data_IF_835042006077
#
_entry.id   IF_835042006077
#
_cell.length_a   1.000
_cell.length_b   1.000
_cell.length_c   1.000
_cell.angle_alpha   90.00
_cell.angle_beta   90.00
_cell.angle_gamma   90.00
#
_symmetry.space_group_name_H-M   'P 1'
#
loop_
_entity.id
_entity.type
_entity.pdbx_description
1 polymer ?
#
# COMPACT_ATOMS: atom_id res chain seq x y z
N UNK A 1 -5.33 -6.71 9.26
CA UNK A 1 -3.71 -7.38 9.43
C UNK A 1 -3.31 -6.25 8.31
N UNK A 2 -1.52 -5.89 8.70
CA UNK A 2 -0.40 -5.48 8.17
C UNK A 2 1.00 -6.31 8.09
N UNK A 3 0.97 -6.28 6.86
CA UNK A 3 2.74 -7.01 6.15
C UNK A 3 3.67 -5.93 6.19
N UNK A 4 4.82 -6.31 6.42
CA UNK A 4 5.77 -5.51 5.96
C UNK A 4 7.08 -6.23 4.89
N UNK A 5 7.43 -6.08 3.74
CA UNK A 5 8.77 -6.43 3.29
C UNK A 5 9.69 -5.46 3.34
N UNK A 6 10.74 -6.02 4.41
CA UNK A 6 11.56 -4.73 4.56
C UNK A 6 13.16 -5.05 3.71
N UNK A 7 13.76 -4.15 3.03
CA UNK A 7 14.58 -4.49 2.39
C UNK A 7 15.52 -2.88 2.95
N UNK A 8 16.91 -2.78 2.42
CA UNK A 8 18.06 -1.75 2.83
C UNK A 8 17.82 -0.57 2.47
N UNK A 9 16.70 -0.08 1.59
CA UNK A 9 16.46 1.21 1.27
C UNK A 9 14.87 1.50 1.09
N UNK A 10 14.04 0.41 0.75
CA UNK A 10 12.56 0.95 0.84
C UNK A 10 12.03 -0.28 1.94
N UNK A 11 11.03 -0.23 1.97
CA UNK A 11 10.03 -1.43 2.63
C UNK A 11 8.64 -1.49 1.51
N UNK A 12 7.95 -2.54 1.46
CA UNK A 12 6.72 -3.32 0.67
C UNK A 12 5.77 -2.98 2.28
N UNK A 13 4.81 -2.14 2.33
CA UNK A 13 3.70 -2.41 3.46
C UNK A 13 2.14 -2.69 3.08
N UNK A 14 1.51 -3.83 2.94
CA UNK A 14 0.61 -4.57 3.10
C UNK A 14 -0.01 -3.99 3.86
N UNK A 15 -1.83 -3.37 3.88
CA UNK A 15 -2.66 -3.11 5.31
C UNK A 15 -3.91 -3.82 4.52
N UNK A 16 -4.75 -4.28 5.05
CA UNK A 16 -6.02 -4.10 5.09
C UNK A 16 -7.16 -3.02 5.74
N UNK A 17 -7.71 -2.49 4.87
CA UNK A 17 -8.27 -1.08 5.06
C UNK A 17 -9.81 -1.33 4.97
N UNK A 18 -10.51 -0.86 6.06
CA UNK A 18 -11.66 -0.58 6.33
C UNK A 18 -12.05 1.00 6.87
N UNK A 19 -12.84 1.89 5.88
CA UNK A 19 -13.31 3.08 6.54
C UNK A 19 -14.67 3.61 5.75
N UNK A 20 -14.89 4.61 6.30
CA UNK A 20 -15.89 4.91 5.26
C UNK A 20 -15.60 7.01 5.85
N UNK A 21 -15.87 7.34 4.48
CA UNK A 21 -15.53 8.90 4.74
C UNK A 21 -16.40 9.63 5.44
N UNK A 22 -15.90 9.81 6.47
CA UNK A 22 -16.84 11.32 7.12
C UNK A 22 -17.05 12.27 6.77
N UNK A 23 -16.81 12.53 5.42
CA UNK A 23 -16.96 13.66 4.36
C UNK A 23 -18.38 13.48 3.42
N UNK A 24 -18.21 12.19 3.28
CA UNK A 24 -19.71 11.72 2.56
C UNK A 24 -21.03 11.19 3.95
N UNK A 25 -20.57 11.57 4.67
CA UNK A 25 -21.78 10.79 5.79
C UNK A 25 -22.91 11.32 5.46
N UNK A 26 -23.63 9.96 5.00
CA UNK A 26 -25.03 10.18 5.28
C UNK A 26 -25.03 9.68 3.46
N UNK A 27 -24.20 9.40 3.06
CA UNK A 27 -24.64 9.28 1.17
C UNK A 27 -24.47 7.50 1.53
N UNK A 28 -25.44 6.88 0.41
CA UNK A 28 -25.36 5.04 0.37
C UNK A 28 -23.49 4.89 -0.59
N UNK A 29 -23.50 3.65 0.08
CA UNK A 29 -21.90 2.96 -0.55
C UNK A 29 -20.57 3.85 -0.04
N UNK A 30 -20.53 4.87 1.28
CA UNK A 30 -19.55 5.08 1.56
C UNK A 30 -17.96 4.66 1.91
N UNK A 31 -18.70 3.47 2.92
CA UNK A 31 -17.63 2.28 3.27
C UNK A 31 -16.90 1.77 1.93
N UNK A 32 -15.44 1.83 2.26
CA UNK A 32 -14.63 1.42 1.46
C UNK A 32 -14.02 0.63 2.41
N UNK A 33 -13.54 -0.86 1.67
CA UNK A 33 -12.76 -2.29 2.11
C UNK A 33 -11.93 -2.61 0.76
N UNK A 34 -10.55 -3.28 1.79
CA UNK A 34 -10.08 -3.99 0.70
C UNK A 34 -8.11 -4.07 0.85
N UNK A 35 -7.26 -3.37 0.16
CA UNK A 35 -5.97 -3.76 0.58
C UNK A 35 -5.24 -2.75 0.11
N UNK A 36 -4.41 -1.87 0.83
CA UNK A 36 -3.32 -0.66 0.64
C UNK A 36 -2.09 -1.50 0.71
N UNK A 37 -1.70 -0.91 -0.73
CA UNK A 37 -0.02 -1.25 -0.09
C UNK A 37 0.62 0.25 -0.68
N UNK A 38 1.90 -0.08 -0.04
CA UNK A 38 2.45 1.17 -0.08
C UNK A 38 3.74 1.05 -0.60
N UNK A 39 5.10 1.93 -1.36
CA UNK A 39 6.25 1.65 -1.21
C UNK A 39 6.91 2.57 -0.40
N UNK A 40 7.57 2.70 0.45
CA UNK A 40 7.87 3.51 1.54
C UNK A 40 9.31 2.88 1.67
N UNK A 41 10.31 4.88 1.55
CA UNK A 41 11.43 4.67 1.94
C UNK A 41 11.83 4.29 3.22
N UNK A 42 13.33 3.71 3.82
CA UNK A 42 13.60 3.35 5.19
C UNK A 42 14.82 3.80 5.54
N UNK A 43 14.64 4.69 6.72
CA UNK A 43 15.83 5.35 7.37
C UNK A 43 16.50 4.60 8.21
N UNK A 44 17.60 4.37 8.25
CA UNK A 44 18.36 3.63 9.53
C UNK A 44 19.26 4.65 10.07
N UNK A 45 19.01 4.68 11.17
CA UNK A 45 19.39 5.24 12.68
C UNK A 45 20.87 4.26 13.50
N UNK A 46 21.97 3.98 13.36
CA UNK A 46 22.72 3.44 13.92
C UNK A 46 23.81 4.27 14.95
N UNK A 47 23.00 4.44 16.19
CA UNK A 47 23.29 5.04 17.09
C UNK A 47 24.32 4.32 18.34
N UNK A 48 25.19 4.52 18.70
CA UNK A 48 26.37 3.72 19.84
C UNK A 48 27.24 2.93 18.89
N UNK A 49 27.63 1.96 19.84
CA UNK A 49 29.31 0.87 19.17
C UNK A 49 28.71 -0.02 18.44
N UNK A 50 29.30 -0.44 17.42
CA UNK A 50 29.23 -1.59 16.61
C UNK A 50 28.60 -3.15 16.80
N UNK A 51 28.00 -2.69 18.12
CA UNK A 51 27.26 -4.14 18.69
C UNK A 51 25.49 -3.43 18.78
N UNK A 52 25.18 -2.42 18.57
CA UNK A 52 24.28 -1.84 18.71
C UNK A 52 23.02 -1.61 17.76
N UNK A 53 21.79 -2.76 17.89
CA UNK A 53 21.10 -2.40 16.53
C UNK A 53 20.60 -1.34 16.13
N UNK A 54 21.13 -0.77 14.99
CA UNK A 54 20.44 0.34 14.12
C UNK A 54 18.64 0.66 14.44
N UNK A 55 18.08 1.53 14.66
CA UNK A 55 16.68 1.56 14.42
C UNK A 55 16.35 1.87 12.66
N UNK A 56 15.47 1.54 12.49
CA UNK A 56 14.56 1.72 11.32
C UNK A 56 13.42 2.39 11.53
N UNK A 57 13.17 3.24 10.52
CA UNK A 57 11.98 4.03 10.60
C UNK A 57 11.30 4.01 8.76
N UNK A 58 10.14 3.87 9.08
CA UNK A 58 9.52 3.91 7.72
C UNK A 58 8.70 5.40 7.57
N UNK A 59 9.57 6.38 6.32
CA UNK A 59 8.84 7.16 5.91
C UNK A 59 7.52 7.49 5.27
N UNK A 60 7.12 8.46 5.10
CA UNK A 60 5.98 8.68 4.12
C UNK A 60 6.62 7.75 2.57
N UNK A 61 5.03 7.06 2.17
CA UNK A 61 5.37 6.37 0.93
C UNK A 61 5.42 7.40 -0.26
N UNK A 62 6.10 6.89 -1.06
CA UNK A 62 6.72 7.58 -2.77
C UNK A 62 5.23 7.11 -3.55
N UNK A 63 4.42 6.11 -3.28
CA UNK A 63 3.20 5.68 -3.76
C UNK A 63 2.51 4.89 -3.44
N UNK A 64 1.13 4.67 -3.87
CA UNK A 64 0.35 3.95 -2.94
C UNK A 64 -0.60 3.27 -4.23
N UNK A 65 -1.13 2.18 -3.68
CA UNK A 65 -2.35 1.05 -4.38
C UNK A 65 -3.04 0.84 -3.80
N UNK A 66 -4.40 1.52 -4.06
CA UNK A 66 -5.43 1.01 -2.82
C UNK A 66 -6.64 0.12 -4.36
N UNK A 67 -6.44 -1.08 -3.45
CA UNK A 67 -7.50 -2.18 -3.76
C UNK A 67 -8.78 -2.16 -3.20
N UNK A 68 -9.33 -1.01 -3.51
CA UNK A 68 -10.84 -1.12 -2.37
C UNK A 68 -11.98 -1.07 -3.45
N UNK A 69 -13.10 -1.74 -2.36
CA UNK A 69 -14.60 -2.09 -2.77
C UNK A 69 -15.05 -1.28 -2.25
N UNK A 70 -16.73 -1.39 -2.82
CA UNK A 70 -17.81 -0.62 -2.01
C UNK A 70 -18.58 -0.95 -1.52
N UNK A 71 -18.51 -2.63 -1.99
CA UNK A 71 -19.11 -3.86 -1.74
C UNK A 71 -18.42 -4.91 -1.96
N UNK A 72 -17.73 -6.42 -1.34
CA UNK A 72 -17.35 -7.63 -1.72
C UNK A 72 -17.50 -7.87 -2.97
N UNK A 73 -16.75 -7.70 -3.72
CA UNK A 73 -15.80 -8.08 -5.36
C UNK A 73 -17.04 -7.20 -5.99
N UNK A 74 -16.61 -5.89 -5.57
CA UNK A 74 -17.38 -5.04 -6.34
C UNK A 74 -16.12 -4.48 -7.48
N UNK A 75 -15.29 -4.71 -7.05
CA UNK A 75 -13.77 -4.04 -7.57
C UNK A 75 -13.97 -1.93 -8.25
N UNK A 76 -14.61 -2.01 -8.07
CA UNK A 76 -15.07 -0.21 -8.43
C UNK A 76 -14.73 1.02 -7.85
N UNK A 77 -13.51 0.90 -6.59
CA UNK A 77 -12.88 1.79 -6.34
C UNK A 77 -11.18 1.41 -6.21
N UNK A 78 -11.17 0.67 -7.61
CA UNK A 78 -9.45 -0.18 -7.55
C UNK A 78 -8.57 1.17 -8.17
N UNK A 79 -7.95 2.03 -7.84
CA UNK A 79 -7.15 2.92 -7.90
C UNK A 79 -5.23 2.98 -7.64
N UNK A 80 -4.32 3.62 -8.04
CA UNK A 80 -3.24 4.14 -7.46
C UNK A 80 -2.55 5.47 -7.45
N UNK A 81 -1.53 5.71 -6.43
CA UNK A 81 -1.62 6.98 -6.32
C UNK A 81 0.29 7.28 -7.02
N UNK A 82 0.57 7.41 -7.98
CA UNK A 82 2.12 7.69 -8.76
C UNK A 82 2.85 8.63 -7.51
N UNK A 83 2.12 9.81 -6.88
CA UNK A 83 2.50 10.62 -6.28
C UNK A 83 2.36 10.85 -5.22
N UNK A 84 2.70 10.71 -4.18
CA UNK A 84 2.63 11.07 -2.57
C UNK A 84 3.08 12.63 -2.15
N UNK A 85 2.19 13.36 -1.40
CA UNK A 85 3.36 14.08 -0.75
C UNK A 85 2.31 14.47 1.05
N UNK A 86 4.00 14.35 1.30
CA UNK A 86 3.84 14.21 3.17
C UNK A 86 3.31 13.25 3.55
N UNK A 87 2.95 12.25 3.20
CA UNK A 87 2.01 10.76 3.13
C UNK A 87 1.02 10.77 2.80
N UNK A 88 0.29 12.14 2.34
CA UNK A 88 -0.92 12.44 1.86
C UNK A 88 -0.87 12.01 0.23
N UNK A 89 -1.80 11.20 -0.46
CA UNK A 89 -2.02 10.77 -1.70
C UNK A 89 -2.17 11.90 -2.44
N UNK A 90 -1.45 11.93 -4.08
CA UNK A 90 -2.50 12.75 -5.05
C UNK A 90 -3.21 12.26 -5.59
N UNK A 91 -2.76 13.08 -7.25
CA UNK A 91 -4.32 12.33 -8.29
C UNK A 91 -4.22 10.76 -8.42
N UNK A 92 -5.65 10.49 -8.27
CA UNK A 92 -5.93 9.24 -8.69
C UNK A 92 -5.76 8.49 -10.03
N UNK A 93 -5.23 7.52 -10.16
CA UNK A 93 -4.94 7.12 -11.28
C UNK A 93 -5.57 5.73 -11.68
N UNK A 94 -6.74 5.59 -12.29
CA UNK A 94 -7.46 4.26 -12.74
C UNK A 94 -7.25 3.69 -13.79
N UNK A 95 -6.51 2.17 -13.80
CA UNK A 95 -6.12 1.80 -14.91
C UNK A 95 -6.45 0.09 -15.13
N UNK A 96 -7.39 0.30 -16.24
CA UNK A 96 -8.14 -1.02 -16.72
C UNK A 96 -7.50 -1.93 -16.65
N UNK A 97 -6.24 -2.61 -16.44
CA UNK A 97 -5.88 -3.73 -16.16
C UNK A 97 -4.99 -3.53 -14.94
N UNK A 98 -5.35 -3.10 -13.99
CA UNK A 98 -5.02 -3.12 -12.39
C UNK A 98 -6.26 -3.50 -12.00
N UNK A 99 -7.89 -3.17 -12.47
CA UNK A 99 -9.08 -3.58 -11.91
C UNK A 99 -9.30 -4.66 -12.41
N UNK A 100 -8.36 -5.40 -13.96
CA UNK A 100 -8.65 -7.12 -13.94
C UNK A 100 -7.97 -7.91 -13.89
N UNK A 101 -7.06 -7.44 -13.69
CA UNK A 101 -5.65 -7.88 -13.01
C UNK A 101 -5.10 -7.42 -12.00
N UNK A 102 -5.36 -7.39 -10.68
CA UNK A 102 -4.78 -6.81 -9.80
C UNK A 102 -3.04 -7.66 -9.45
N UNK A 103 -3.47 -9.04 -9.42
CA UNK A 103 -2.36 -9.76 -8.90
C UNK A 103 -1.23 -9.37 -10.36
N UNK A 104 -1.44 -9.70 -11.30
CA UNK A 104 -0.32 -9.15 -12.69
C UNK A 104 0.09 -8.08 -12.84
N UNK A 105 -0.89 -7.30 -12.56
CA UNK A 105 -0.48 -5.85 -12.42
C UNK A 105 0.68 -5.52 -11.67
N UNK A 106 0.23 -6.11 -10.45
CA UNK A 106 1.32 -5.31 -9.30
C UNK A 106 2.80 -6.20 -8.99
N UNK A 107 2.65 -7.14 -9.37
CA UNK A 107 3.55 -8.27 -9.92
C UNK A 107 4.84 -7.40 -11.12
N UNK A 108 3.90 -7.01 -11.92
CA UNK A 108 4.45 -6.27 -13.28
C UNK A 108 5.29 -4.72 -12.63
N UNK A 109 4.51 -4.08 -11.93
CA UNK A 109 5.26 -3.23 -11.51
C UNK A 109 5.85 -3.00 -10.30
N UNK A 110 5.96 -4.25 -9.74
CA UNK A 110 7.30 -4.47 -8.73
C UNK A 110 8.47 -4.84 -9.10
N UNK A 111 8.22 -5.43 -10.50
CA UNK A 111 9.84 -5.94 -11.37
C UNK A 111 9.99 -4.42 -11.84
N UNK A 112 9.13 -3.77 -11.91
CA UNK A 112 9.88 -2.01 -12.42
C UNK A 112 9.78 -0.91 -11.71
N UNK A 113 10.46 -1.55 -10.14
CA UNK A 113 10.87 -0.53 -8.93
C UNK A 113 11.24 1.16 -10.06
N UNK A 114 11.77 1.31 -11.07
CA UNK A 114 11.80 2.69 -11.60
C UNK A 114 10.18 3.23 -11.84
N UNK A 115 9.12 2.90 -12.45
CA UNK A 115 8.21 3.55 -12.40
C UNK A 115 7.41 3.81 -11.02
N UNK A 116 7.50 3.16 -9.93
CA UNK A 116 6.93 3.28 -8.95
C UNK A 116 7.57 4.37 -7.74
N UNK A 117 8.78 4.16 -8.57
CA UNK A 117 9.78 5.44 -7.21
C UNK A 117 9.52 6.48 -8.09
N UNK A 118 9.31 7.09 -9.22
CA UNK A 118 9.42 8.01 -10.62
C UNK A 118 8.57 9.11 -9.12
N UNK A 119 7.33 8.96 -8.71
CA UNK A 119 6.89 10.17 -7.58
C UNK A 119 7.88 10.64 -6.47
N UNK A 120 9.24 10.00 -6.69
CA UNK A 120 10.07 10.35 -5.25
C UNK A 120 11.18 11.81 -5.68
N UNK A 121 11.35 11.93 -4.59
CA UNK A 121 12.39 13.50 -5.03
C UNK A 121 13.56 12.50 -5.18
N UNK A 122 14.62 13.42 -6.41
CA UNK A 122 15.40 13.34 -7.55
C UNK A 122 16.57 12.54 -6.62
N UNK A 123 16.82 13.40 -5.25
CA UNK A 123 17.86 12.83 -4.37
C UNK A 123 17.78 11.34 -3.53
N UNK A 124 16.61 10.94 -3.50
CA UNK A 124 16.27 9.90 -3.53
C UNK A 124 16.59 8.83 -4.07
N UNK A 125 15.91 8.49 -5.24
CA UNK A 125 14.99 8.01 -6.42
C UNK A 125 16.97 6.86 -6.73
N UNK A 126 17.88 7.29 -6.66
CA UNK A 126 19.26 6.37 -7.03
C UNK A 126 19.52 5.78 -5.82
N UNK A 127 18.70 5.83 -4.63
CA UNK A 127 18.80 4.87 -3.03
C UNK A 127 18.18 3.63 -3.39
N UNK A 128 16.70 4.33 -3.56
CA UNK A 128 15.59 3.22 -3.45
C UNK A 128 15.77 2.37 -4.82
N UNK A 129 16.40 3.07 -6.17
CA UNK A 129 16.15 2.14 -7.23
C UNK A 129 17.66 0.69 -7.12
N UNK A 130 18.41 1.05 -5.69
CA UNK A 130 19.43 -0.54 -5.51
C UNK A 130 18.66 -1.14 -4.98
N UNK A 131 17.35 -1.45 -4.47
CA UNK A 131 16.31 -2.49 -3.98
C UNK A 131 16.08 -3.19 -5.21
N UNK A 132 16.17 -2.70 -6.18
CA UNK A 132 15.20 -2.96 -7.21
C UNK A 132 15.72 -4.79 -8.10
N UNK A 133 16.90 -5.55 -7.87
CA UNK A 133 16.73 -6.78 -7.49
C UNK A 133 15.93 -7.47 -6.58
N UNK A 134 15.73 -7.11 -5.31
CA UNK A 134 15.17 -7.99 -4.51
C UNK A 134 13.88 -7.56 -4.25
N UNK A 135 13.10 -6.44 -4.71
CA UNK A 135 11.96 -6.04 -4.68
C UNK A 135 11.52 -6.79 -6.15
N UNK A 136 11.88 -7.07 -7.18
CA UNK A 136 11.65 -7.86 -8.52
C UNK A 136 10.99 -9.52 -7.99
N UNK A 137 12.32 -9.67 -7.25
CA UNK A 137 12.24 -11.68 -6.25
C UNK A 137 10.48 -11.45 -5.20
N UNK A 138 10.77 -10.14 -4.67
CA UNK A 138 9.55 -10.33 -4.08
C UNK A 138 8.08 -10.38 -4.67
N UNK A 139 8.38 -9.71 -6.06
CA UNK A 139 7.02 -9.45 -6.48
C UNK A 139 6.26 -10.27 -6.89
N UNK A 140 6.40 -11.51 -6.55
CA UNK A 140 4.99 -12.69 -6.81
C UNK A 140 4.60 -13.27 -5.67
N UNK A 141 5.59 -13.02 -4.08
CA UNK A 141 5.09 -13.12 -3.01
C UNK A 141 4.10 -11.96 -2.67
N UNK A 142 4.84 -10.43 -2.92
CA UNK A 142 3.82 -9.66 -2.45
C UNK A 142 2.20 -9.78 -3.52
N UNK A 143 2.14 -9.85 -4.48
CA UNK A 143 0.84 -10.06 -5.71
C UNK A 143 0.40 -10.85 -4.91
N UNK A 144 0.47 -12.34 -4.61
CA UNK A 144 -0.04 -13.63 -4.15
C UNK A 144 -0.81 -13.07 -2.91
N UNK A 145 0.33 -12.87 -1.89
CA UNK A 145 -0.07 -12.06 -0.74
C UNK A 145 -1.70 -11.38 -0.47
N UNK A 146 -1.08 -10.03 -1.23
CA UNK A 146 -2.96 -9.10 -2.11
C UNK A 146 -3.48 -10.06 -2.76
N UNK A 147 -3.54 -10.54 -3.23
CA UNK A 147 -4.86 -11.42 -3.80
C UNK A 147 -5.45 -12.76 -2.68
N UNK A 148 -4.21 -13.25 -1.94
CA UNK A 148 -5.31 -13.63 -0.65
C UNK A 148 -6.27 -12.61 0.62
N UNK A 149 -5.25 -11.74 0.78
CA UNK A 149 -6.18 -10.63 1.46
C UNK A 149 -7.17 -10.29 0.84
N UNK A 150 -7.37 -9.73 -0.72
CA UNK A 150 -8.48 -9.68 -1.38
C UNK A 150 -9.64 -11.10 -1.20
N UNK A 151 -9.31 -12.06 -1.47
CA UNK A 151 -10.23 -12.96 -1.50
C UNK A 151 -10.92 -12.94 -0.26
N UNK A 152 -10.03 -13.06 0.87
CA UNK A 152 -10.01 -12.70 2.40
C UNK A 152 -11.44 -12.08 2.75
N UNK A 153 -11.21 -10.67 2.22
CA UNK A 153 -12.22 -9.69 2.27
C UNK A 153 -13.22 -9.25 2.05
N UNK A 154 -13.33 -9.88 0.66
CA UNK A 154 -14.66 -10.34 -0.50
C UNK A 154 -15.73 -11.38 0.32
N UNK A 155 -15.65 -12.04 1.88
CA UNK A 155 -16.39 -12.59 2.35
C UNK A 155 -17.18 -11.41 2.47
N UNK A 156 -18.67 -11.91 3.31
CA UNK A 156 -19.55 -10.52 4.30
C UNK A 156 -18.75 -10.00 4.88
N UNK A 157 -19.04 -8.22 5.03
CA UNK A 157 -18.57 -7.64 5.98
C UNK A 157 -19.21 -7.59 7.22
N UNK A 158 -18.76 -7.43 7.95
CA UNK A 158 -18.69 -7.43 9.43
C UNK A 158 -19.49 -6.25 9.67
N UNK A 159 -20.56 -5.85 10.47
CA UNK A 159 -20.65 -4.47 10.85
C UNK A 159 -19.95 -3.99 12.15
N UNK A 160 -19.12 -3.00 11.70
CA UNK A 160 -18.57 -1.97 12.64
C UNK A 160 -19.01 -0.68 12.73
N UNK A 161 -18.46 -0.02 13.91
CA UNK A 161 -18.35 1.49 13.94
C UNK A 161 -17.64 1.94 13.63
N UNK A 162 -16.91 3.07 12.62
CA UNK A 162 -16.28 3.92 12.39
C UNK A 162 -15.56 4.66 13.39
N UNK A 163 -14.60 5.17 13.55
CA UNK A 163 -13.97 6.57 14.48
C UNK A 163 -14.18 7.63 13.59
N UNK A 164 -13.73 8.71 14.23
CA UNK A 164 -13.86 10.03 13.60
C UNK A 164 -12.93 10.32 12.55
N UNK A 165 -12.13 9.55 12.10
CA UNK A 165 -11.37 9.85 11.11
C UNK A 165 -12.07 8.88 9.70
N UNK A 166 -13.37 7.92 10.21
CA UNK A 166 -13.69 7.23 9.26
C UNK A 166 -13.47 5.86 9.49
N UNK A 167 -12.44 5.20 10.12
CA UNK A 167 -11.44 4.09 10.09
C UNK A 167 -12.55 2.72 10.99
N UNK A 168 -12.61 1.83 10.49
CA UNK A 168 -12.85 0.32 11.55
C UNK A 168 -11.81 0.03 12.58
N UNK A 169 -11.90 -0.13 13.71
CA UNK A 169 -11.26 -0.89 14.63
C UNK A 169 -10.20 -1.56 13.97
N UNK A 170 -9.02 -1.62 14.01
CA UNK A 170 -7.76 -2.80 13.85
C UNK A 170 -8.19 -3.92 14.45
N UNK A 171 -8.70 -5.60 14.21
CA UNK A 171 -8.95 -6.62 15.08
C UNK A 171 -7.40 -6.74 16.04
N UNK A 172 -7.97 -6.45 17.11
CA UNK A 172 -6.40 -6.82 18.43
C UNK A 172 -5.90 -8.23 17.77
#
# INVERSE_FOLDING_TARGET
>A
MERVWLLDHLALTLRETDFADPALAGEPDVRERGVRLEVRPVAVTAEGSLYSSPALALAPPVCRVDLLESAPGAADRVHWHPVMHDGEPGERVFDEALSADPEGWLAARLRDLPSLVAGAPEADRGRLLADTAAVAALAGEVAGQVSTSLVALRGPWPSVTHDERGMAPVPA
#
